data_IF_527627382935
#
_entry.id   IF_527627382935
#
_cell.length_a   1.000
_cell.length_b   1.000
_cell.length_c   1.000
_cell.angle_alpha   90.00
_cell.angle_beta   90.00
_cell.angle_gamma   90.00
#
_symmetry.space_group_name_H-M   'P 1'
#
loop_
_entity.id
_entity.type
_entity.pdbx_description
1 polymer ?
#
# COMPACT_ATOMS: atom_id res chain seq x y z
N UNK A 1 -2.32 -26.11 2.89
CA UNK A 1 -1.45 -27.03 4.67
C UNK A 1 0.06 -26.35 4.34
N UNK A 2 -0.01 -24.84 4.42
CA UNK A 2 1.31 -24.26 4.83
C UNK A 2 0.89 -23.01 5.53
N UNK A 3 0.77 -23.09 6.73
CA UNK A 3 0.47 -21.83 7.66
C UNK A 3 1.62 -22.17 8.30
N UNK A 4 2.95 -21.36 7.46
CA UNK A 4 4.15 -21.27 7.90
C UNK A 4 4.45 -20.31 8.69
N UNK A 5 4.16 -19.69 10.16
CA UNK A 5 5.13 -19.01 10.70
C UNK A 5 5.12 -17.36 10.92
N UNK A 6 3.64 -16.61 11.26
CA UNK A 6 4.01 -15.41 11.84
C UNK A 6 3.53 -15.56 12.69
N UNK A 7 4.51 -15.36 13.80
CA UNK A 7 3.93 -15.33 15.28
C UNK A 7 3.06 -13.41 15.88
N UNK A 8 1.92 -13.07 15.73
CA UNK A 8 0.95 -12.83 15.71
C UNK A 8 0.74 -11.91 16.55
N UNK A 9 1.72 -12.13 18.29
CA UNK A 9 1.20 -11.74 19.07
C UNK A 9 2.73 -11.21 19.89
N UNK A 10 3.52 -10.37 19.71
CA UNK A 10 4.08 -9.88 20.65
C UNK A 10 3.87 -9.61 22.27
N UNK A 11 4.50 -10.58 23.45
CA UNK A 11 3.75 -10.23 24.44
C UNK A 11 2.14 -10.58 25.01
N UNK A 12 1.61 -11.04 23.95
CA UNK A 12 0.06 -11.45 23.87
C UNK A 12 -0.69 -9.36 23.07
N UNK A 13 -0.01 -8.67 23.00
CA UNK A 13 -0.64 -7.53 22.57
C UNK A 13 -0.47 -7.64 20.72
N UNK A 14 -1.38 -7.22 20.41
CA UNK A 14 -1.57 -7.42 18.32
C UNK A 14 -1.05 -5.56 18.13
N UNK A 15 -0.10 -5.66 17.53
CA UNK A 15 0.73 -4.74 16.89
C UNK A 15 0.53 -5.16 15.25
N UNK A 16 -0.11 -3.80 14.61
CA UNK A 16 0.06 -3.92 13.02
C UNK A 16 0.78 -3.20 12.49
N UNK A 17 1.46 -3.84 11.29
CA UNK A 17 2.29 -2.42 10.49
C UNK A 17 1.52 -2.17 9.56
N UNK A 18 1.40 -1.20 8.95
CA UNK A 18 0.86 -0.41 8.09
C UNK A 18 2.13 0.19 6.76
N UNK A 19 2.44 -0.45 5.90
CA UNK A 19 3.28 -0.38 4.94
C UNK A 19 1.98 0.95 4.07
N UNK A 20 2.95 2.27 4.11
CA UNK A 20 2.68 3.18 2.96
C UNK A 20 3.29 3.18 1.84
N UNK A 21 2.54 3.58 1.02
CA UNK A 21 2.96 3.50 -0.54
C UNK A 21 4.23 4.45 -1.04
N UNK A 22 4.90 4.28 -1.93
CA UNK A 22 6.06 4.94 -2.39
C UNK A 22 5.45 5.99 -2.98
N UNK A 23 5.32 7.41 -2.24
CA UNK A 23 5.03 8.57 -2.88
C UNK A 23 6.31 9.37 -3.12
N UNK A 24 6.83 9.78 -3.95
CA UNK A 24 6.27 9.76 -5.65
C UNK A 24 6.23 8.03 -5.76
N UNK A 25 4.77 7.38 -6.66
CA UNK A 25 4.52 6.02 -7.06
C UNK A 25 5.43 5.69 -8.72
N UNK A 26 7.11 6.28 -8.12
CA UNK A 26 7.36 5.99 -9.49
C UNK A 26 8.84 4.72 -9.47
N UNK A 27 9.18 4.54 -10.43
CA UNK A 27 9.89 3.15 -10.53
C UNK A 27 11.18 3.00 -9.70
N UNK A 28 11.70 4.49 -10.01
CA UNK A 28 13.15 5.03 -9.46
C UNK A 28 12.79 6.59 -8.91
N UNK A 29 13.48 6.54 -7.68
CA UNK A 29 13.86 8.16 -7.87
C UNK A 29 15.10 8.48 -6.94
N UNK A 30 16.00 9.77 -7.66
CA UNK A 30 17.11 9.87 -7.64
C UNK A 30 17.93 8.84 -7.47
N UNK A 31 17.88 7.89 -8.72
CA UNK A 31 18.67 6.39 -8.91
C UNK A 31 18.39 5.31 -8.18
N UNK A 32 17.28 5.67 -7.40
CA UNK A 32 17.01 4.11 -6.22
C UNK A 32 15.94 3.80 -6.11
N UNK A 33 15.62 2.35 -6.79
CA UNK A 33 14.30 1.59 -7.08
C UNK A 33 13.37 1.67 -5.68
N UNK A 34 11.85 2.04 -6.34
CA UNK A 34 11.15 2.45 -5.12
C UNK A 34 10.33 0.88 -5.17
N UNK A 35 10.70 -0.15 -3.79
CA UNK A 35 9.57 -1.51 -3.83
C UNK A 35 8.05 -1.36 -4.18
N UNK A 36 7.40 -0.35 -3.56
CA UNK A 36 6.09 -0.28 -3.50
C UNK A 36 5.54 0.96 -3.99
N UNK A 37 5.73 1.03 -5.47
CA UNK A 37 5.37 2.28 -6.00
C UNK A 37 4.06 2.07 -6.97
N UNK A 38 3.41 0.64 -7.59
CA UNK A 38 2.60 0.28 -8.22
C UNK A 38 1.63 -0.95 -7.28
N UNK A 39 0.34 -1.07 -7.74
CA UNK A 39 -0.40 -1.31 -6.57
C UNK A 39 -0.14 -3.28 -7.02
N UNK A 40 0.43 -3.87 -7.67
CA UNK A 40 0.79 -5.04 -8.78
C UNK A 40 1.97 -5.62 -7.03
N UNK A 41 2.15 -4.58 -6.90
CA UNK A 41 4.10 -4.77 -5.92
C UNK A 41 3.11 -4.53 -4.66
N UNK A 42 2.26 -3.60 -4.60
CA UNK A 42 1.73 -3.61 -3.24
C UNK A 42 1.04 -5.59 -2.67
N UNK A 43 0.77 -5.92 -3.14
CA UNK A 43 -0.18 -7.26 -2.98
C UNK A 43 0.59 -7.93 -3.37
N UNK A 44 1.90 -8.16 -3.89
CA UNK A 44 2.94 -9.05 -3.66
C UNK A 44 3.68 -8.82 -2.52
N UNK A 45 3.86 -7.80 -1.55
CA UNK A 45 4.28 -7.38 -0.37
C UNK A 45 2.95 -8.19 0.57
N UNK A 46 1.79 -7.90 0.42
CA UNK A 46 1.25 -8.29 1.48
C UNK A 46 1.22 -10.14 1.34
N UNK A 47 1.02 -10.24 0.18
CA UNK A 47 1.33 -12.03 -0.27
C UNK A 47 2.98 -12.75 0.45
N UNK A 48 3.63 -12.02 0.50
CA UNK A 48 5.17 -12.56 1.52
C UNK A 48 4.53 -12.88 3.06
N UNK A 49 3.27 -12.17 3.11
CA UNK A 49 3.21 -12.60 4.70
C UNK A 49 1.40 -12.46 5.17
N UNK A 50 0.67 -13.83 5.18
CA UNK A 50 -0.85 -13.13 5.30
C UNK A 50 -1.03 -13.19 6.57
N UNK A 51 -0.35 -12.63 7.50
CA UNK A 51 -0.86 -12.19 8.78
C UNK A 51 -1.32 -10.59 9.35
N UNK A 52 -2.72 -10.83 9.72
CA UNK A 52 -3.41 -9.55 9.60
C UNK A 52 -2.28 -8.18 10.09
N UNK A 53 -0.65 -8.83 10.82
CA UNK A 53 -0.05 -7.53 11.92
C UNK A 53 0.87 -7.10 10.31
N UNK A 54 0.98 -7.73 9.41
CA UNK A 54 1.10 -7.05 7.81
C UNK A 54 0.03 -6.67 6.98
N UNK A 55 0.04 -5.40 7.30
CA UNK A 55 -1.25 -4.59 6.50
C UNK A 55 -0.30 -3.38 6.28
N UNK A 56 -1.50 -2.69 5.19
CA UNK A 56 -1.70 -1.59 3.95
C UNK A 56 -1.95 -0.33 4.42
N UNK A 57 -1.18 0.69 4.66
CA UNK A 57 -1.38 1.76 4.66
C UNK A 57 -2.49 2.24 3.35
N UNK A 58 -3.62 2.76 3.09
CA UNK A 58 -4.16 2.90 2.03
C UNK A 58 -4.31 4.42 1.92
N UNK A 59 -3.38 4.97 1.40
CA UNK A 59 -3.08 6.69 1.03
C UNK A 59 -3.94 6.72 -0.52
N UNK A 60 -4.76 7.31 -0.15
CA UNK A 60 -5.93 6.99 -1.50
C UNK A 60 -5.25 8.09 -2.66
N UNK A 61 -4.15 9.35 -2.00
CA UNK A 61 -3.61 10.54 -2.90
C UNK A 61 -2.81 9.66 -3.56
N UNK A 62 -1.45 9.21 -3.09
CA UNK A 62 -0.69 8.61 -3.48
C UNK A 62 -1.07 7.29 -4.99
N UNK A 63 -2.55 6.43 -4.27
CA UNK A 63 -2.77 5.29 -5.25
C UNK A 63 -3.59 6.50 -6.41
N UNK A 64 -4.13 7.25 -6.49
CA UNK A 64 -4.55 7.80 -7.43
C UNK A 64 -3.52 8.30 -8.82
N UNK A 65 -2.38 8.66 -8.29
CA UNK A 65 -0.64 9.06 -8.65
C UNK A 65 -0.76 7.74 -9.82
N UNK A 66 -0.97 6.30 -9.16
CA UNK A 66 -0.40 5.94 -9.74
C UNK A 66 -0.78 5.03 -11.52
N UNK A 67 -0.25 4.75 -12.22
CA UNK A 67 -0.36 4.77 -13.27
C UNK A 67 -0.75 3.56 -14.08
N UNK A 68 -0.92 2.35 -13.01
CA UNK A 68 -1.34 1.36 -13.64
C UNK A 68 -2.10 0.31 -12.06
N UNK A 69 -3.29 -0.11 -12.62
CA UNK A 69 -4.02 -0.44 -11.15
C UNK A 69 -4.77 0.71 -10.68
N UNK A 70 -5.09 1.86 -11.54
CA UNK A 70 -5.30 2.76 -10.43
C UNK A 70 -6.33 2.81 -9.10
N UNK A 71 -6.97 4.30 -8.54
CA UNK A 71 -7.39 4.04 -7.79
C UNK A 71 -8.84 3.36 -7.70
N UNK A 72 -9.58 3.31 -8.59
CA UNK A 72 -10.78 2.46 -8.15
C UNK A 72 -10.60 0.97 -8.18
N UNK A 73 -9.64 0.85 -9.00
CA UNK A 73 -9.46 -0.88 -9.14
C UNK A 73 -8.89 -1.38 -8.01
N UNK A 74 -7.68 -0.65 -7.29
CA UNK A 74 -7.39 -1.27 -5.92
C UNK A 74 -8.45 -0.39 -5.19
N UNK A 75 -9.29 0.74 -4.95
CA UNK A 75 -10.06 0.91 -4.11
C UNK A 75 -11.53 -0.79 -4.05
N UNK A 76 -11.30 -1.05 -5.12
CA UNK A 76 -12.27 -2.04 -5.42
C UNK A 76 -11.48 -3.31 -4.66
N UNK A 77 -10.74 -3.73 -5.15
CA UNK A 77 -9.68 -4.96 -4.57
C UNK A 77 -9.41 -4.66 -2.90
N UNK A 78 -8.78 -3.74 -2.78
CA UNK A 78 -8.37 -3.75 -1.02
C UNK A 78 -9.75 -2.95 -0.42
N UNK A 79 -10.87 -2.88 -0.43
CA UNK A 79 -11.90 -2.40 0.34
C UNK A 79 -12.27 -3.61 1.17
N UNK A 80 -12.48 -4.42 0.31
CA UNK A 80 -12.81 -5.89 1.34
C UNK A 80 -11.67 -6.68 1.70
N UNK A 81 -10.61 -6.59 1.67
CA UNK A 81 -9.39 -6.79 2.21
C UNK A 81 -9.18 -6.11 3.77
N UNK A 82 -8.83 -7.28 4.97
CA UNK A 82 -9.01 -6.99 6.53
C UNK A 82 -7.30 -6.68 6.67
N UNK A 83 -6.53 -5.98 5.42
CA UNK A 83 -5.18 -5.99 5.56
C UNK A 83 -5.67 -4.41 5.55
N UNK A 84 -6.38 -3.44 5.45
CA UNK A 84 -5.79 -2.20 5.69
C UNK A 84 -6.22 -1.67 7.13
N UNK A 85 -4.71 -1.48 8.04
CA UNK A 85 -4.88 -1.45 8.92
C UNK A 85 -5.55 0.50 9.37
N UNK A 86 -5.42 1.56 8.01
CA UNK A 86 -5.13 2.68 8.11
C UNK A 86 -5.24 3.00 6.52
N UNK A 87 -6.22 4.18 6.45
CA UNK A 87 -6.35 4.80 5.46
C UNK A 87 -6.44 5.87 5.18
N UNK A 88 -5.54 6.56 4.91
CA UNK A 88 -5.13 8.54 3.90
C UNK A 88 -6.03 8.31 2.83
N UNK A 89 -6.55 9.83 3.11
CA UNK A 89 -7.58 10.32 2.45
C UNK A 89 -6.95 11.82 2.16
N UNK A 90 -5.84 11.64 0.67
CA UNK A 90 -5.48 13.06 0.54
C UNK A 90 -6.16 13.04 -1.40
N UNK A 91 -6.81 14.41 -1.50
CA UNK A 91 -6.82 14.35 -3.02
C UNK A 91 -5.14 14.65 -4.15
N UNK A 92 -4.86 14.05 -4.80
CA UNK A 92 -4.32 14.93 -6.12
C UNK A 92 -4.89 15.36 -7.36
N UNK A 93 -4.35 16.87 -8.09
CA UNK A 93 -4.81 17.27 -9.18
C UNK A 93 -3.44 16.41 -10.06
N UNK A 94 -3.89 15.44 -11.20
CA UNK A 94 -3.35 15.13 -12.48
C UNK A 94 -2.02 14.14 -12.14
N UNK A 95 -1.60 13.78 -12.93
CA UNK A 95 -0.75 12.03 -12.82
C UNK A 95 0.56 12.59 -13.11
N UNK A 96 1.72 11.66 -11.85
CA UNK A 96 2.98 11.60 -12.39
C UNK A 96 3.68 11.93 -13.60
N UNK A 97 4.44 12.79 -14.19
CA UNK A 97 5.34 13.74 -13.44
C UNK A 97 4.66 14.74 -12.72
N UNK A 98 3.41 15.47 -13.45
CA UNK A 98 2.74 16.06 -13.36
C UNK A 98 1.28 16.76 -12.36
N UNK A 99 1.91 15.76 -11.23
CA UNK A 99 0.88 16.15 -10.19
C UNK A 99 0.95 16.80 -9.12
N UNK A 100 0.00 17.66 -8.58
CA UNK A 100 0.23 18.29 -7.48
C UNK A 100 -1.11 18.05 -5.72
N UNK A 101 -0.85 17.65 -4.65
CA UNK A 101 -1.62 17.40 -3.81
C UNK A 101 -2.84 18.60 -3.26
N UNK A 102 -3.76 18.51 -3.09
CA UNK A 102 -5.20 19.34 -3.29
C UNK A 102 -5.51 19.18 -1.91
N UNK A 103 -6.18 20.14 -1.13
CA UNK A 103 -7.17 20.26 0.02
C UNK A 103 -8.66 20.08 -0.23
#
# INVERSE_FOLDING_TARGET
MARLLCPQRFNGERAEQAVHPSDPPMPTMCGQPRLVAQSKLYQRLLDLCTSTANAQEYCLGTFSAITKGGDYEATEQYSSHMMNAYVYVGNFAGKLPHNHETW
#
